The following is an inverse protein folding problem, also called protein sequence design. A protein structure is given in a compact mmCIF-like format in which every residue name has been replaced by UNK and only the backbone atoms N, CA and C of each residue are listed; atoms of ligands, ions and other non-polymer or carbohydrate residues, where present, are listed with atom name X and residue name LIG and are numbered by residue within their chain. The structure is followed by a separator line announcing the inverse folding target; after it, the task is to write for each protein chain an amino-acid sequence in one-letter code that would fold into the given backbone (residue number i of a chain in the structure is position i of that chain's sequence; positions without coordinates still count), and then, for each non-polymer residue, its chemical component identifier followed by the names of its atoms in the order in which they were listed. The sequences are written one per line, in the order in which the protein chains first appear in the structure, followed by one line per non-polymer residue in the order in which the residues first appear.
data_IF_643469479266
#
_entry.id   IF_643469479266
#
_cell.length_a   1.000
_cell.length_b   1.000
_cell.length_c   1.000
_cell.angle_alpha   90.00
_cell.angle_beta   90.00
_cell.angle_gamma   90.00
#
_symmetry.space_group_name_H-M   'P 1'
#
loop_
_entity.id
_entity.type
_entity.pdbx_description
1 polymer ?
#
# COMPACT_ATOMS: atom_id res chain seq x y z
N UNK A 1 -3.86 -1.48 -18.63
CA UNK A 1 -4.40 -1.33 -17.38
C UNK A 1 -4.76 0.29 -17.06
N UNK A 2 -6.30 0.28 -16.69
CA UNK A 2 -7.00 1.27 -17.02
C UNK A 2 -6.53 2.32 -15.61
N UNK A 3 -6.04 1.84 -14.60
CA UNK A 3 -5.60 2.40 -13.72
C UNK A 3 -4.03 2.72 -13.35
N UNK A 4 -3.51 4.03 -12.90
CA UNK A 4 -2.38 4.29 -12.44
C UNK A 4 -2.22 4.04 -11.21
N UNK A 5 -0.69 3.55 -10.80
CA UNK A 5 -0.31 2.94 -9.47
C UNK A 5 0.96 3.50 -9.57
N UNK A 6 1.33 3.57 -8.27
CA UNK A 6 2.46 3.77 -7.98
C UNK A 6 3.41 2.80 -8.09
N UNK A 7 4.82 2.86 -8.48
CA UNK A 7 5.51 1.82 -8.98
C UNK A 7 7.05 1.75 -7.95
N UNK A 8 7.54 1.26 -8.03
CA UNK A 8 9.08 0.76 -7.28
C UNK A 8 10.05 1.77 -7.78
N UNK A 9 9.85 2.47 -9.60
CA UNK A 9 11.02 3.43 -9.80
C UNK A 9 10.50 4.91 -9.43
N UNK A 10 9.55 5.07 -9.05
CA UNK A 10 8.50 6.44 -8.87
C UNK A 10 9.01 6.24 -7.25
N UNK A 11 8.38 5.36 -6.19
CA UNK A 11 8.42 5.24 -4.97
C UNK A 11 10.44 5.70 -4.75
N UNK A 12 11.21 4.99 -5.71
CA UNK A 12 12.25 5.21 -5.08
C UNK A 12 13.14 6.86 -4.77
N UNK A 13 12.55 7.85 -5.77
CA UNK A 13 12.99 9.24 -5.71
C UNK A 13 11.67 10.11 -6.60
N UNK A 14 10.97 10.02 -5.65
CA UNK A 14 9.84 11.07 -6.24
C UNK A 14 9.77 12.58 -6.83
N UNK A 15 10.57 12.98 -5.98
CA UNK A 15 10.90 14.19 -6.41
C UNK A 15 11.45 14.50 -7.83
N UNK A 16 11.99 13.76 -8.46
CA UNK A 16 13.06 13.68 -9.58
C UNK A 16 12.90 12.52 -10.31
N UNK A 17 11.68 11.93 -10.33
CA UNK A 17 11.10 10.01 -10.92
C UNK A 17 10.73 10.90 -12.26
N UNK A 18 10.06 12.09 -12.31
CA UNK A 18 9.84 12.36 -13.87
C UNK A 18 10.59 12.98 -15.30
N UNK A 19 11.57 13.69 -13.92
CA UNK A 19 12.78 14.38 -15.53
C UNK A 19 14.20 12.50 -15.47
N UNK A 20 14.12 12.02 -14.26
CA UNK A 20 15.11 11.00 -14.81
C UNK A 20 14.55 9.70 -14.46
N UNK A 21 13.12 9.53 -15.31
CA UNK A 21 12.58 8.40 -15.61
C UNK A 21 13.55 7.55 -17.03
N UNK A 22 13.94 8.46 -17.85
CA UNK A 22 14.73 7.53 -19.28
C UNK A 22 16.24 6.65 -18.36
N UNK A 23 16.46 7.19 -17.12
CA UNK A 23 18.04 7.25 -16.39
C UNK A 23 17.35 5.65 -15.28
N UNK A 24 16.51 6.63 -14.50
CA UNK A 24 16.33 5.46 -13.42
C UNK A 24 15.73 4.09 -14.01
N UNK A 25 14.59 4.04 -14.61
CA UNK A 25 13.91 2.47 -15.16
C UNK A 25 14.82 1.76 -15.72
N UNK A 26 16.06 1.71 -16.86
CA UNK A 26 16.96 0.72 -17.47
C UNK A 26 17.93 0.50 -15.89
N UNK A 27 18.21 1.78 -15.01
CA UNK A 27 19.31 1.37 -13.89
C UNK A 27 18.68 0.48 -13.07
N UNK A 28 17.41 1.22 -12.83
CA UNK A 28 16.90 -0.22 -11.45
C UNK A 28 16.10 -1.90 -11.99
N UNK A 29 15.72 -1.72 -13.69
CA UNK A 29 15.98 -3.50 -14.29
C UNK A 29 17.10 -3.92 -14.13
N UNK A 30 18.08 -3.10 -14.20
CA UNK A 30 19.43 -3.89 -14.05
C UNK A 30 20.09 -4.08 -12.34
N UNK A 31 19.67 -3.38 -11.62
CA UNK A 31 20.28 -3.79 -10.63
C UNK A 31 19.40 -4.27 -9.27
N UNK A 32 18.05 -4.13 -9.13
CA UNK A 32 16.64 -4.74 -8.44
C UNK A 32 16.99 -5.84 -8.54
N UNK A 33 17.27 -6.73 -7.56
CA UNK A 33 17.02 -8.08 -7.59
C UNK A 33 15.77 -8.77 -7.97
N UNK A 34 15.21 -9.80 -8.75
CA UNK A 34 14.10 -10.14 -9.43
C UNK A 34 13.40 -10.75 -8.45
N UNK A 35 13.18 -11.08 -7.05
CA UNK A 35 12.97 -11.44 -5.78
C UNK A 35 13.34 -10.20 -5.03
N UNK A 36 12.20 -10.19 -4.12
CA UNK A 36 11.83 -8.68 -3.14
C UNK A 36 12.49 -9.69 -1.30
N UNK A 37 13.61 -9.22 -1.05
CA UNK A 37 14.13 -9.44 0.11
C UNK A 37 13.73 -9.87 0.87
N UNK A 38 12.20 -9.30 1.66
CA UNK A 38 11.48 -9.04 2.54
C UNK A 38 10.66 -10.31 2.38
N UNK A 39 9.99 -10.49 1.36
CA UNK A 39 8.71 -11.94 1.47
C UNK A 39 8.71 -12.86 0.19
N UNK A 40 9.71 -12.67 -0.73
CA UNK A 40 10.10 -13.17 -1.91
C UNK A 40 9.31 -13.23 -2.75
N UNK A 41 8.58 -11.95 -3.16
CA UNK A 41 7.61 -12.05 -3.95
C UNK A 41 8.74 -11.45 -5.19
N UNK A 42 8.18 -11.73 -6.38
CA UNK A 42 8.70 -11.21 -7.81
C UNK A 42 8.50 -10.07 -7.62
N UNK A 43 9.62 -8.99 -8.09
CA UNK A 43 9.43 -7.77 -8.18
C UNK A 43 10.36 -7.16 -9.19
N UNK A 44 9.54 -5.81 -9.72
CA UNK A 44 10.39 -4.85 -11.03
C UNK A 44 10.12 -3.84 -10.60
N UNK A 45 11.08 -2.62 -11.17
CA UNK A 45 10.89 -1.10 -11.16
C UNK A 45 9.63 -0.60 -11.70
N UNK A 46 8.30 -1.39 -12.42
CA UNK A 46 7.81 -0.87 -12.93
C UNK A 46 6.05 -1.84 -11.86
N UNK A 47 6.74 -2.45 -11.55
CA UNK A 47 5.80 -3.24 -10.29
C UNK A 47 5.15 -2.54 -9.47
N UNK A 48 3.77 -2.38 -8.69
CA UNK A 48 3.08 -1.48 -8.27
C UNK A 48 3.76 -1.46 -6.49
N UNK A 49 4.29 -0.44 -5.93
CA UNK A 49 4.39 -0.35 -4.57
C UNK A 49 3.47 0.18 -3.90
N UNK A 50 3.63 0.60 -2.36
CA UNK A 50 2.88 0.91 -1.10
C UNK A 50 2.88 2.69 -1.48
N UNK A 51 2.18 3.36 -1.63
CA UNK A 51 2.60 4.72 -1.67
C UNK A 51 3.57 5.41 -0.68
N UNK A 52 3.12 4.77 0.57
CA UNK A 52 3.96 5.37 1.85
C UNK A 52 5.27 5.24 1.70
N UNK A 53 5.99 4.21 1.01
CA UNK A 53 7.10 4.14 0.77
C UNK A 53 7.77 5.65 0.01
N UNK A 54 7.03 6.27 -0.81
CA UNK A 54 7.07 7.68 -1.58
C UNK A 54 6.41 8.54 -0.70
N UNK A 55 5.77 8.47 -0.35
CA UNK A 55 5.31 9.32 0.73
C UNK A 55 6.66 9.67 2.01
N UNK A 56 7.51 8.98 2.18
CA UNK A 56 8.13 8.42 3.65
C UNK A 56 9.38 9.66 3.16
N UNK A 57 9.50 10.00 1.60
CA UNK A 57 10.77 10.56 0.98
C UNK A 57 10.21 12.06 0.51
N UNK A 58 8.59 12.41 0.86
CA UNK A 58 8.23 13.65 0.31
C UNK A 58 7.97 14.23 1.77
N UNK A 59 7.83 13.66 2.79
CA UNK A 59 7.64 14.15 4.65
C UNK A 59 8.25 13.24 5.12
N UNK A 60 8.13 13.58 6.57
CA UNK A 60 8.83 13.19 7.80
C UNK A 60 7.49 12.66 8.61
N UNK A 61 6.37 13.13 8.09
CA UNK A 61 5.05 12.46 9.00
C UNK A 61 4.30 11.40 7.74
N UNK A 62 5.62 10.26 7.96
CA UNK A 62 5.42 8.80 7.90
C UNK A 62 5.52 7.71 8.77
N UNK A 63 4.74 6.86 9.18
CA UNK A 63 4.78 5.53 9.67
C UNK A 63 5.76 4.80 9.19
N UNK A 64 6.62 4.93 8.65
CA UNK A 64 8.07 4.30 8.31
C UNK A 64 8.84 4.94 9.24
N UNK A 65 9.36 5.86 9.38
CA UNK A 65 9.65 5.99 10.55
C UNK A 65 9.70 5.09 11.96
N UNK A 66 8.25 4.57 12.12
CA UNK A 66 8.74 3.69 13.21
C UNK A 66 9.25 2.41 12.43
N UNK A 67 9.55 2.13 11.21
CA UNK A 67 10.27 0.84 10.45
C UNK A 67 11.76 1.41 10.83
N UNK A 68 12.30 2.25 10.56
CA UNK A 68 13.44 2.69 11.30
C UNK A 68 13.99 2.80 12.48
N UNK A 69 13.25 3.32 13.46
CA UNK A 69 12.76 3.23 14.53
C UNK A 69 11.98 2.64 15.15
N UNK A 70 12.63 1.48 15.29
CA UNK A 70 11.34 0.34 15.58
C UNK A 70 10.80 0.39 17.10
N UNK A 71 11.93 0.66 18.16
CA UNK A 71 11.46 1.02 19.71
C UNK A 71 10.62 1.86 20.13
N UNK A 72 10.25 2.59 18.87
CA UNK A 72 9.12 3.93 18.86
C UNK A 72 8.12 3.53 18.08
N UNK A 73 7.67 2.19 17.45
CA UNK A 73 7.03 2.23 16.58
C UNK A 73 5.25 2.80 16.79
N UNK A 74 4.80 2.28 17.56
CA UNK A 74 4.00 3.12 18.12
C UNK A 74 3.48 4.14 18.32
N UNK A 75 4.88 4.80 18.79
CA UNK A 75 4.23 6.57 18.60
C UNK A 75 4.41 7.17 17.16
N UNK A 76 5.17 6.62 16.93
CA UNK A 76 5.58 7.07 15.18
C UNK A 76 4.03 6.96 14.62
N UNK A 77 3.36 5.64 14.70
CA UNK A 77 1.82 5.64 13.74
C UNK A 77 0.77 6.49 14.84
N UNK A 78 1.16 6.12 15.89
CA UNK A 78 -0.24 7.30 16.30
C UNK A 78 0.37 8.89 15.96
N UNK A 79 1.59 9.26 15.62
CA UNK A 79 1.48 10.61 15.72
C UNK A 79 1.61 10.61 14.24
N UNK A 80 1.28 9.90 13.24
CA UNK A 80 1.75 10.34 11.87
C UNK A 80 0.32 9.59 10.66
N UNK A 81 0.11 8.36 11.87
CA UNK A 81 -1.35 8.00 10.90
C UNK A 81 -2.47 8.41 11.57
N UNK A 82 -2.54 8.07 13.16
CA UNK A 82 -4.20 8.93 13.68
C UNK A 82 -4.59 10.36 13.57
N UNK A 83 -2.77 11.59 13.55
CA UNK A 83 -2.75 12.70 13.15
C UNK A 83 -2.24 13.21 12.04
N UNK A 84 -2.94 13.46 10.87
CA UNK A 84 -2.31 14.10 9.74
C UNK A 84 -2.38 15.41 9.94
N UNK A 85 -1.05 16.24 9.42
CA UNK A 85 -0.75 17.18 8.88
C UNK A 85 -0.82 17.74 8.01
N UNK A 86 -0.81 19.02 7.74
CA UNK A 86 -0.76 20.23 6.86
C UNK A 86 0.04 19.52 5.35
N UNK A 87 1.57 19.04 6.46
CA UNK A 87 2.80 19.19 5.37
C UNK A 87 2.73 17.46 4.97
N UNK A 88 1.69 16.13 5.22
CA UNK A 88 1.38 14.99 5.04
C UNK A 88 0.51 15.02 4.04
N UNK A 89 -0.73 16.26 4.14
CA UNK A 89 -1.57 16.16 3.06
C UNK A 89 -1.25 16.92 2.00
N UNK A 90 -0.55 17.35 2.17
CA UNK A 90 0.57 18.14 0.41
C UNK A 90 1.36 17.11 0.10
N UNK A 91 1.92 16.20 0.58
CA UNK A 91 2.90 15.36 0.03
C UNK A 91 2.12 14.23 -0.45
N UNK A 92 0.66 13.84 0.03
CA UNK A 92 -0.28 13.23 -0.42
C UNK A 92 -0.90 13.27 -1.71
N UNK A 93 -1.08 14.90 -1.61
CA UNK A 93 -2.05 15.39 -3.61
C UNK A 93 -0.43 15.06 -3.91
N UNK A 94 0.27 15.89 -3.78
CA UNK A 94 1.69 15.55 -4.51
C UNK A 94 1.83 14.72 -4.91
N UNK A 95 2.22 13.67 -4.20
CA UNK A 95 2.55 11.38 -4.77
C UNK A 95 2.00 11.75 -5.48
N UNK A 96 0.15 11.40 -5.31
CA UNK A 96 -1.23 11.02 -5.97
C UNK A 96 -0.50 11.97 -7.53
N UNK A 97 -0.36 13.12 -7.89
CA UNK A 97 -0.14 14.28 -9.26
C UNK A 97 0.92 13.21 -9.46
N UNK A 98 2.43 12.94 -9.05
CA UNK A 98 3.27 12.46 -9.89
C UNK A 98 3.21 11.37 -10.15
N UNK A 99 2.32 10.60 -9.03
CA UNK A 99 1.81 8.66 -9.99
C UNK A 99 1.25 8.83 -10.71
N UNK A 100 0.09 9.72 -11.32
CA UNK A 100 -0.69 10.04 -12.64
C UNK A 100 0.15 9.94 -14.03
N UNK A 101 0.72 11.23 -13.43
CA UNK A 101 1.87 11.43 -14.25
C UNK A 101 2.82 11.10 -14.90
N UNK A 102 3.52 10.08 -13.93
CA UNK A 102 4.47 8.84 -14.15
C UNK A 102 3.79 7.50 -15.26
N UNK A 103 2.47 7.49 -14.22
CA UNK A 103 2.11 6.36 -15.15
C UNK A 103 1.52 6.56 -16.91
N UNK A 104 1.46 8.11 -17.11
CA UNK A 104 1.29 8.16 -18.73
C UNK A 104 0.42 8.65 -18.77
N UNK A 105 -0.18 8.72 -20.04
CA UNK A 105 -1.48 9.19 -20.44
C UNK A 105 -2.36 8.04 -20.64
N UNK A 106 -3.78 8.09 -20.97
CA UNK A 106 -4.57 6.87 -21.26
C UNK A 106 -5.43 6.17 -19.89
N UNK A 107 -4.99 6.56 -18.78
CA UNK A 107 -5.34 6.17 -17.59
C UNK A 107 -6.63 6.96 -16.94
N UNK A 108 -7.68 5.98 -16.10
CA UNK A 108 -9.07 6.77 -15.51
C UNK A 108 -9.00 6.79 -14.48
N UNK A 109 -8.11 6.11 -13.71
CA UNK A 109 -8.41 5.80 -12.34
C UNK A 109 -6.72 5.81 -11.82
N UNK A 110 -6.77 6.40 -10.49
CA UNK A 110 -5.85 6.13 -10.04
C UNK A 110 -6.10 5.34 -8.80
N UNK A 111 -5.56 4.08 -8.24
CA UNK A 111 -5.09 3.40 -7.31
C UNK A 111 -4.03 3.34 -6.49
N UNK A 112 -4.41 3.90 -5.16
CA UNK A 112 -3.47 3.56 -4.00
C UNK A 112 -3.28 2.49 -2.95
N UNK A 113 -2.60 2.10 -2.65
CA UNK A 113 -2.52 1.33 -1.09
C UNK A 113 -1.43 1.01 -0.47
N UNK A 114 -2.23 1.76 0.35
CA UNK A 114 -1.64 1.93 1.90
C UNK A 114 -2.36 1.36 2.91
N UNK A 115 -1.99 0.02 4.03
CA UNK A 115 -2.52 -0.31 5.18
C UNK A 115 -3.01 1.02 6.31
N UNK A 116 -2.60 1.68 6.13
CA UNK A 116 -2.39 3.24 7.60
C UNK A 116 -3.57 3.76 6.17
N UNK A 117 -4.02 3.94 5.30
CA UNK A 117 -5.37 4.81 5.04
C UNK A 117 -6.47 4.04 5.61
N UNK A 118 -6.60 2.88 6.48
CA UNK A 118 -7.65 2.51 6.71
C UNK A 118 -7.80 3.85 7.94
N UNK A 119 -7.16 4.26 8.46
CA UNK A 119 -7.14 5.30 9.69
C UNK A 119 -7.20 6.48 8.61
N UNK A 120 -6.87 7.12 7.56
CA UNK A 120 -7.49 8.26 7.26
C UNK A 120 -8.60 8.70 6.29
N UNK A 121 -9.94 7.78 6.24
CA UNK A 121 -11.15 7.84 5.39
C UNK A 121 -11.30 9.40 5.75
N UNK A 122 -11.37 10.00 6.80
CA UNK A 122 -11.79 11.33 6.91
C UNK A 122 -10.86 12.29 6.01
N UNK A 123 -9.45 12.33 6.02
CA UNK A 123 -8.60 12.97 5.05
C UNK A 123 -9.13 12.75 3.77
N UNK A 124 -9.18 11.22 3.16
CA UNK A 124 -9.42 11.05 1.72
C UNK A 124 -10.64 11.37 1.53
N UNK A 125 -11.52 11.34 2.01
CA UNK A 125 -12.87 11.93 1.62
C UNK A 125 -12.50 13.35 1.46
N UNK A 126 -12.18 14.07 2.32
CA UNK A 126 -11.78 15.81 2.27
C UNK A 126 -11.08 16.08 0.94
N UNK A 127 -9.92 15.35 0.99
CA UNK A 127 -9.15 15.63 -0.37
C UNK A 127 -9.48 15.34 -1.91
N UNK A 128 -10.49 14.09 -1.51
CA UNK A 128 -10.70 13.48 -2.95
C UNK A 128 -12.34 13.02 -2.66
N UNK A 129 -13.22 13.97 -2.38
CA UNK A 129 -14.58 13.31 -2.05
C UNK A 129 -15.29 12.12 -3.05
N UNK A 130 -14.97 11.93 -4.50
CA UNK A 130 -15.00 10.83 -5.05
C UNK A 130 -14.35 9.61 -5.25
N UNK A 131 -13.83 9.38 -4.43
CA UNK A 131 -12.38 8.59 -3.76
C UNK A 131 -13.53 6.89 -3.50
N UNK A 132 -13.09 6.27 -3.93
CA UNK A 132 -13.36 4.73 -3.77
C UNK A 132 -12.99 3.70 -2.94
N UNK A 133 -13.24 3.14 -1.85
CA UNK A 133 -12.54 2.61 -1.01
C UNK A 133 -12.83 0.79 -1.36
N UNK A 134 -11.59 0.09 -1.13
CA UNK A 134 -11.70 -1.19 -1.13
C UNK A 134 -11.07 -1.71 -0.06
N UNK A 135 -11.84 -2.19 1.21
CA UNK A 135 -11.19 -2.85 2.19
C UNK A 135 -11.15 -4.36 2.03
N UNK A 136 -9.75 -4.23 2.14
CA UNK A 136 -9.57 -5.79 1.50
C UNK A 136 -9.19 -6.57 3.61
N UNK A 137 -9.79 -7.56 3.75
CA UNK A 137 -10.30 -8.31 5.07
C UNK A 137 -9.71 -9.40 5.22
N UNK A 138 -8.34 -9.66 5.78
CA UNK A 138 -7.48 -10.52 6.32
C UNK A 138 -7.79 -10.88 8.11
N UNK A 139 -7.84 -12.73 7.98
CA UNK A 139 -7.84 -13.01 9.61
C UNK A 139 -6.53 -11.86 9.92
N UNK A 140 -7.30 -11.63 11.80
CA UNK A 140 -6.62 -10.47 12.44
C UNK A 140 -5.28 -11.52 12.82
N UNK A 141 -5.30 -12.61 12.86
CA UNK A 141 -3.93 -13.08 13.75
C UNK A 141 -2.55 -13.38 12.08
N UNK A 142 -3.26 -13.76 10.90
CA UNK A 142 -2.46 -13.95 9.99
C UNK A 142 -1.38 -12.76 9.48
N UNK A 143 -2.39 -11.52 9.61
CA UNK A 143 -1.91 -10.27 9.29
C UNK A 143 -0.62 -9.62 10.36
N UNK A 144 -1.39 -9.72 11.52
CA UNK A 144 -0.13 -9.66 12.09
C UNK A 144 1.27 -10.42 12.29
N UNK A 145 1.04 -11.86 12.67
CA UNK A 145 1.97 -12.70 12.21
C UNK A 145 2.74 -12.12 10.92
N UNK A 146 2.14 -12.34 9.83
CA UNK A 146 3.03 -11.63 8.89
C UNK A 146 3.47 -9.82 8.78
N UNK A 147 2.96 -8.92 9.38
CA UNK A 147 3.53 -7.94 9.86
C UNK A 147 4.60 -8.01 10.67
N UNK A 148 4.58 -9.15 11.68
CA UNK A 148 5.58 -8.91 12.42
C UNK A 148 7.05 -9.34 11.71
N UNK A 149 6.83 -10.81 10.86
CA UNK A 149 8.28 -11.01 10.23
C UNK A 149 8.12 -9.57 9.15
N UNK A 150 7.50 -9.18 8.44
CA UNK A 150 8.01 -8.08 7.68
C UNK A 150 8.71 -7.07 8.11
N UNK A 151 8.18 -6.50 9.88
CA UNK A 151 8.69 -5.25 10.61
C UNK A 151 10.62 -6.27 10.75
N UNK A 152 10.81 -7.57 11.37
CA UNK A 152 12.09 -7.67 11.81
C UNK A 152 13.06 -7.99 10.73
N UNK A 153 12.34 -8.10 9.17
CA UNK A 153 13.06 -7.72 7.99
C UNK A 153 13.88 -6.54 7.44
N UNK A 154 12.50 -5.77 7.67
CA UNK A 154 12.89 -4.93 7.57
C UNK A 154 13.88 -4.05 8.16
N UNK A 155 13.85 -3.92 9.71
CA UNK A 155 14.57 -3.66 10.85
C UNK A 155 16.05 -3.87 10.61
N UNK A 156 16.05 -4.95 9.91
CA UNK A 156 17.44 -5.62 9.57
C UNK A 156 18.14 -4.91 8.24
N UNK A 157 17.38 -4.78 7.12
CA UNK A 157 17.98 -3.94 5.94
C UNK A 157 18.11 -2.19 6.20
N UNK A 158 16.86 -1.48 7.21
CA UNK A 158 16.81 -0.27 7.01
C UNK A 158 16.63 0.14 8.44
N UNK A 159 16.45 -0.62 9.66
CA UNK A 159 17.14 -0.28 10.85
C UNK A 159 17.67 0.79 11.50
N UNK A 160 17.22 1.27 12.15
CA UNK A 160 18.95 2.75 12.60
C UNK A 160 18.68 2.17 14.32
N UNK A 161 17.85 1.64 14.86
CA UNK A 161 18.14 1.13 16.01
C UNK A 161 17.57 -0.63 15.78
N UNK A 162 18.18 -1.43 17.17
CA UNK A 162 18.13 -2.63 17.50
C UNK A 162 16.25 -2.74 17.84
N UNK A 163 15.72 -3.30 17.18
CA UNK A 163 14.53 -4.25 17.36
C UNK A 163 14.09 -4.15 18.79
N UNK A 164 13.03 -4.15 19.77
CA UNK A 164 12.61 -5.10 20.60
C UNK A 164 12.50 -5.97 20.91
N UNK A 165 12.41 -6.90 22.19
CA UNK A 165 12.23 -8.28 21.56
C UNK A 165 10.92 -8.74 21.32
N UNK A 166 10.91 -9.94 20.87
CA UNK A 166 9.87 -10.13 20.20
C UNK A 166 8.35 -10.25 21.04
N UNK A 167 8.31 -10.05 22.00
CA UNK A 167 7.24 -10.28 22.67
C UNK A 167 6.21 -8.68 22.43
N UNK A 168 7.24 -7.80 23.02
CA UNK A 168 7.01 -6.61 22.64
C UNK A 168 6.75 -6.40 20.97
N UNK A 169 7.02 -6.13 20.33
CA UNK A 169 6.97 -6.80 18.49
C UNK A 169 5.41 -6.72 18.34
N UNK A 170 5.24 -8.44 19.08
CA UNK A 170 4.13 -8.54 18.88
C UNK A 170 2.76 -8.17 19.39
N UNK A 171 3.16 -7.28 20.72
CA UNK A 171 1.98 -6.57 21.16
C UNK A 171 1.87 -5.61 20.69
N UNK A 172 2.56 -4.46 19.92
CA UNK A 172 2.95 -3.49 19.44
C UNK A 172 2.15 -3.87 18.11
N UNK A 173 2.46 -4.74 17.53
CA UNK A 173 1.84 -4.78 15.83
C UNK A 173 0.36 -5.33 15.99
N UNK A 174 -0.44 -6.10 17.68
CA UNK A 174 -1.29 -6.26 17.66
C UNK A 174 -2.50 -4.70 18.03
N UNK A 175 -1.83 -4.19 18.93
CA UNK A 175 -1.86 -2.55 18.91
C UNK A 175 -1.92 -1.93 17.90
N UNK A 176 -0.99 -1.71 17.18
CA UNK A 176 -1.08 -1.20 16.02
C UNK A 176 -2.69 -1.47 14.86
N UNK A 177 -2.87 -2.73 15.03
CA UNK A 177 -3.56 -3.08 14.18
C UNK A 177 -5.14 -3.05 14.64
N UNK A 178 -5.31 -3.34 15.55
CA UNK A 178 -6.76 -2.86 16.41
C UNK A 178 -6.83 -1.31 16.22
N UNK A 179 -5.47 -0.48 16.66
CA UNK A 179 -6.03 1.12 16.37
C UNK A 179 -6.21 1.51 14.78
N UNK A 180 -5.68 1.14 14.04
CA UNK A 180 -6.27 0.87 12.29
C UNK A 180 -7.44 0.56 12.19
N UNK A 181 -7.81 -0.33 12.82
CA UNK A 181 -9.50 -0.86 12.74
C UNK A 181 -10.74 0.13 12.76
N UNK A 182 -10.18 -0.01 14.31
CA UNK A 182 -10.74 1.15 15.58
C UNK A 182 -10.84 2.55 14.58
N UNK A 183 -10.02 2.70 14.18
CA UNK A 183 -10.04 4.39 13.13
C UNK A 183 -10.72 4.10 12.12
N UNK A 184 -11.14 3.15 11.25
CA UNK A 184 -11.65 2.80 10.39
C UNK A 184 -12.98 2.58 11.10
N UNK A 185 -13.55 1.64 11.39
CA UNK A 185 -14.63 1.90 12.22
C UNK A 185 -15.79 3.08 12.45
N UNK A 186 -14.77 3.58 13.12
CA UNK A 186 -15.12 4.55 13.67
C UNK A 186 -15.43 6.09 12.24
N UNK A 187 -14.96 5.96 11.37
CA UNK A 187 -15.16 6.64 10.14
C UNK A 187 -15.94 6.07 8.72
N UNK A 188 -16.54 4.50 9.46
CA UNK A 188 -16.75 3.82 8.39
C UNK A 188 -18.34 4.86 7.78
N UNK A 189 -19.12 5.06 8.56
CA UNK A 189 -20.33 6.05 8.48
C UNK A 189 -20.18 6.96 7.87
N UNK A 190 -18.99 8.12 7.05
CA UNK A 190 -18.55 8.86 6.38
C UNK A 190 -18.87 8.04 5.22
N UNK A 191 -18.06 7.65 4.67
CA UNK A 191 -18.15 6.63 3.46
C UNK A 191 -19.38 7.10 2.52
N UNK A 192 -19.67 7.59 1.60
CA UNK A 192 -21.42 8.06 1.18
C UNK A 192 -21.32 6.29 0.23
N UNK A 193 -22.75 5.96 0.51
CA UNK A 193 -23.08 5.06 -0.25
C UNK A 193 -22.55 4.80 -1.88
N UNK A 194 -22.09 3.09 -1.93
CA UNK A 194 -21.35 2.88 -3.30
C UNK A 194 -20.03 3.51 -3.50
N UNK A 195 -19.69 3.92 -2.35
CA UNK A 195 -18.41 4.15 -2.77
C UNK A 195 -17.08 3.19 -1.83
N UNK A 196 -17.89 2.42 -0.82
CA UNK A 196 -16.87 1.40 -0.08
C UNK A 196 -17.61 -0.40 -0.87
N UNK A 197 -16.23 -0.97 -0.70
CA UNK A 197 -16.31 -2.74 -1.41
C UNK A 197 -15.64 -3.06 0.15
N UNK A 198 -16.33 -4.57 0.52
CA UNK A 198 -15.37 -4.90 1.41
C UNK A 198 -15.37 -6.57 1.06
N UNK A 199 -13.65 -7.03 0.76
CA UNK A 199 -13.38 -8.14 -0.11
C UNK A 199 -12.64 -8.99 0.88
N UNK A 200 -13.08 -10.12 0.81
CA UNK A 200 -11.99 -11.14 1.88
C UNK A 200 -10.80 -11.36 1.34
N UNK A 201 -9.65 -11.31 1.62
CA UNK A 201 -8.60 -11.60 1.35
C UNK A 201 -8.17 -13.26 0.47
N UNK A 202 -8.92 -14.02 0.94
CA UNK A 202 -9.20 -15.56 1.01
C UNK A 202 -10.17 -15.28 -0.59
N UNK A 203 -10.93 -14.86 -0.81
CA UNK A 203 -11.95 -14.74 -2.07
C UNK A 203 -10.67 -14.01 -3.30
N UNK A 204 -10.11 -13.03 -3.06
CA UNK A 204 -9.31 -12.43 -3.94
C UNK A 204 -8.08 -13.45 -4.33
N UNK A 205 -7.91 -14.56 -3.19
CA UNK A 205 -6.72 -15.26 -3.60
C UNK A 205 -6.87 -16.31 -4.36
N UNK A 206 -8.11 -17.19 -3.99
CA UNK A 206 -9.24 -18.42 -4.69
C UNK A 206 -9.61 -17.99 -6.17
N UNK A 207 -10.20 -17.03 -6.03
CA UNK A 207 -11.18 -16.59 -7.55
C UNK A 207 -11.37 -15.24 -7.72
N UNK A 208 -9.74 -14.65 -7.94
CA UNK A 208 -9.34 -13.36 -7.88
C UNK A 208 -10.05 -12.24 -9.24
N UNK A 209 -10.19 -13.08 -10.50
CA UNK A 209 -11.26 -12.64 -11.61
C UNK A 209 -12.60 -12.11 -11.01
N UNK A 210 -13.15 -12.89 -10.77
CA UNK A 210 -14.18 -12.75 -10.51
C UNK A 210 -14.65 -11.85 -9.08
N UNK A 211 -13.80 -12.47 -8.44
CA UNK A 211 -13.54 -11.15 -6.92
C UNK A 211 -13.38 -9.55 -6.98
N UNK A 212 -12.26 -9.53 -8.26
CA UNK A 212 -11.99 -8.14 -9.29
C UNK A 212 -13.17 -7.48 -9.74
N UNK A 213 -13.99 -8.26 -10.27
CA UNK A 213 -14.91 -8.20 -11.35
C UNK A 213 -16.21 -8.07 -10.55
N UNK A 214 -16.41 -8.02 -9.20
CA UNK A 214 -17.43 -7.50 -8.06
C UNK A 214 -16.66 -6.03 -7.57
N UNK A 215 -15.45 -5.85 -7.07
CA UNK A 215 -15.09 -4.62 -7.16
C UNK A 215 -15.47 -3.57 -8.33
N UNK A 216 -15.56 -3.56 -9.56
CA UNK A 216 -15.96 -3.13 -10.59
C UNK A 216 -16.93 -2.91 -10.37
N UNK A 217 -18.37 -3.79 -10.02
CA UNK A 217 -19.69 -4.10 -10.26
C UNK A 217 -20.16 -2.78 -9.16
N UNK A 218 -19.45 -3.63 -7.38
CA UNK A 218 -20.38 -2.49 -6.48
C UNK A 218 -19.57 -0.96 -6.34
N UNK A 219 -18.30 -0.80 -6.90
CA UNK A 219 -17.87 0.55 -6.83
C UNK A 219 -18.64 1.28 -8.25
N UNK A 220 -19.17 0.93 -9.11
CA UNK A 220 -19.39 1.41 -10.52
C UNK A 220 -18.31 2.14 -11.15
N UNK A 221 -17.06 1.41 -11.16
CA UNK A 221 -15.94 1.38 -12.36
C UNK A 221 -16.28 0.86 -14.03
N UNK A 222 -16.40 1.52 -14.59
CA UNK A 222 -16.87 1.34 -16.34
C UNK A 222 -15.81 0.44 -16.94
N UNK A 223 -14.70 0.48 -16.52
CA UNK A 223 -13.62 0.28 -17.37
C UNK A 223 -13.55 -1.19 -17.18
N UNK A 224 -14.59 -2.77 -16.42
CA UNK A 224 -13.74 -3.62 -16.70
C UNK A 224 -13.40 -4.75 -18.20
N UNK A 225 -14.75 -4.03 -18.71
CA UNK A 225 -14.35 -5.17 -20.22
C UNK A 225 -12.73 -4.72 -20.46
N UNK A 226 -11.94 -3.36 -20.32
CA UNK A 226 -10.61 -2.72 -21.02
C UNK A 226 -9.87 -4.13 -19.97
N UNK A 227 -9.97 -4.22 -18.17
CA UNK A 227 -9.33 -4.18 -17.59
C UNK A 227 -9.09 -5.81 -17.25
N UNK A 228 -10.04 -6.72 -18.00
CA UNK A 228 -10.30 -7.90 -17.72
C UNK A 228 -9.18 -9.11 -18.35
N UNK A 229 -8.47 -8.42 -19.31
CA UNK A 229 -7.82 -9.33 -20.04
C UNK A 229 -6.22 -9.72 -19.34
N UNK A 230 -5.84 -8.29 -18.64
CA UNK A 230 -5.25 -7.50 -17.94
C UNK A 230 -4.98 -8.89 -16.67
N UNK A 231 -6.06 -8.61 -16.04
CA UNK A 231 -6.46 -8.98 -14.56
C UNK A 231 -6.20 -10.75 -14.83
N UNK A 232 -6.35 -11.05 -15.70
CA UNK A 232 -6.85 -12.85 -15.94
C UNK A 232 -5.27 -13.14 -16.07
N UNK A 233 -4.27 -12.16 -16.62
CA UNK A 233 -3.11 -12.66 -16.84
C UNK A 233 -2.51 -12.42 -15.71
N UNK A 234 -2.47 -11.20 -14.63
CA UNK A 234 -2.12 -11.00 -13.64
C UNK A 234 -2.19 -12.09 -12.28
N UNK A 235 -3.64 -13.21 -12.51
CA UNK A 235 -4.13 -13.85 -11.55
C UNK A 235 -3.10 -15.25 -11.59
N UNK A 236 -3.47 -15.49 -12.96
CA UNK A 236 -2.39 -16.74 -13.78
C UNK A 236 -0.84 -16.83 -13.15
N UNK A 237 -0.75 -15.43 -12.90
CA UNK A 237 1.38 -15.27 -13.19
C UNK A 237 1.18 -15.27 -11.18
N UNK A 238 0.23 -15.10 -10.54
CA UNK A 238 0.38 -14.81 -9.26
C UNK A 238 -0.28 -16.02 -8.64
N UNK A 239 -0.52 -17.24 -9.32
CA UNK A 239 -0.97 -18.91 -8.58
C UNK A 239 0.20 -19.19 -8.31
N UNK A 240 1.32 -19.12 -9.00
CA UNK A 240 2.65 -19.41 -9.23
C UNK A 240 3.39 -19.02 -7.91
N UNK A 241 2.98 -18.05 -6.48
CA UNK A 241 3.55 -17.44 -5.57
C UNK A 241 3.28 -18.25 -4.60
N UNK A 242 4.33 -18.62 -3.65
CA UNK A 242 4.42 -19.55 -2.80
C UNK A 242 4.73 -18.78 -1.59
N UNK A 243 4.01 -18.17 -0.38
CA UNK A 243 5.07 -17.34 0.70
C UNK A 243 5.79 -18.09 1.51
N UNK A 244 6.80 -17.09 1.67
CA UNK A 244 7.41 -17.82 2.75
C UNK A 244 6.81 -18.75 3.74
N UNK A 245 6.99 -19.67 4.36
CA UNK A 245 6.77 -19.99 5.60
C UNK A 245 7.26 -19.05 7.12
N UNK A 246 5.72 -18.56 7.50
CA UNK A 246 5.78 -18.29 9.09
C UNK A 246 6.49 -19.52 9.79
N UNK A 247 7.72 -19.62 10.07
CA UNK A 247 8.38 -20.34 11.43
C UNK A 247 8.41 -19.40 12.50
#
# INVERSE_FOLDING_TARGET
PCAATASNSLTVAPQVALLLKPLLQPLLHRTMTPIRPIDAVPWGADDPQEDEVGLSRLTMDSHMAGIAFPRDYLHHLKRTVLRTTTAYERALVMFCRLTWLHAGFGKHHLLIKNPAHSARVPLLLRLFPRCRFILLKRRPIDAVRSLVLVKQRLASLVGLQAPPDQITQVEETVAAHRLLMEAFEASRQLIPAGQLTEVAFDDLRDAPVATVERIYTDLAIDSWAQAKASIARRAAQSSRYRPLPVT
#
